data_IF_903429749504
#
_entry.id   IF_903429749504
#
_cell.length_a   1.000
_cell.length_b   1.000
_cell.length_c   1.000
_cell.angle_alpha   90.00
_cell.angle_beta   90.00
_cell.angle_gamma   90.00
#
_symmetry.space_group_name_H-M   'P 1'
#
loop_
_entity.id
_entity.type
_entity.pdbx_description
1 polymer ?
#
# COMPACT_ATOMS: atom_id res chain seq x y z
N UNK A 1 -7.11 17.53 -26.91
CA UNK A 1 -6.46 17.00 -25.97
C UNK A 1 -5.55 18.37 -25.53
N UNK A 2 -4.98 19.23 -25.96
CA UNK A 2 -4.62 20.48 -25.17
C UNK A 2 -5.33 21.42 -24.24
N UNK A 3 -6.59 21.35 -24.93
CA UNK A 3 -7.48 22.23 -23.83
C UNK A 3 -7.67 21.51 -22.54
N UNK A 4 -8.57 20.38 -22.76
CA UNK A 4 -8.21 19.66 -21.69
C UNK A 4 -7.35 19.41 -20.77
N UNK A 5 -6.14 19.45 -20.75
CA UNK A 5 -4.84 19.22 -20.17
C UNK A 5 -4.48 20.51 -19.37
N UNK A 6 -4.51 21.81 -20.10
CA UNK A 6 -5.09 23.33 -19.49
C UNK A 6 -5.85 23.35 -18.67
N UNK A 7 -7.16 22.77 -18.46
CA UNK A 7 -8.09 23.08 -17.71
C UNK A 7 -7.82 22.04 -16.38
N UNK A 8 -7.27 21.47 -16.29
CA UNK A 8 -6.65 20.14 -15.25
C UNK A 8 -6.03 20.90 -14.25
N UNK A 9 -4.87 21.60 -15.34
CA UNK A 9 -3.26 22.36 -14.31
C UNK A 9 -4.73 23.41 -13.60
N UNK A 10 -5.83 24.44 -14.10
CA UNK A 10 -6.23 25.33 -13.78
C UNK A 10 -6.89 25.17 -12.39
N UNK A 11 -7.51 23.68 -12.73
CA UNK A 11 -8.52 23.16 -11.35
C UNK A 11 -7.76 22.76 -9.92
N UNK A 12 -6.89 22.41 -10.35
CA UNK A 12 -5.85 21.90 -9.16
C UNK A 12 -5.24 23.51 -8.53
N UNK A 13 -5.43 24.83 -9.17
CA UNK A 13 -4.60 25.75 -8.89
C UNK A 13 -5.57 26.21 -7.55
N UNK A 14 -6.82 25.77 -7.35
CA UNK A 14 -7.90 26.05 -6.05
C UNK A 14 -7.18 25.82 -5.08
N UNK A 15 -6.51 25.19 -4.51
CA UNK A 15 -6.41 24.65 -3.41
C UNK A 15 -4.23 25.02 -3.54
N UNK A 16 -4.16 26.58 -2.90
CA UNK A 16 -2.71 26.76 -2.14
C UNK A 16 -2.32 28.52 -2.45
N UNK A 17 -2.38 29.02 -1.95
CA UNK A 17 -1.91 30.04 -1.18
C UNK A 17 -1.92 31.42 -1.53
N UNK A 18 -2.48 32.51 -1.33
CA UNK A 18 -2.44 33.96 -1.90
C UNK A 18 -1.71 34.95 -2.21
N UNK A 19 -1.70 36.09 -2.80
CA UNK A 19 -1.09 37.42 -3.07
C UNK A 19 0.15 37.43 -4.12
N UNK A 20 -0.72 38.41 -4.75
CA UNK A 20 -0.67 39.44 -5.84
C UNK A 20 -0.85 40.35 -6.72
N UNK A 21 -1.28 41.12 -6.12
CA UNK A 21 -2.10 42.89 -6.51
C UNK A 21 -1.87 43.02 -8.08
N UNK A 22 -2.72 43.30 -9.07
CA UNK A 22 -2.75 44.59 -10.10
C UNK A 22 -4.08 44.03 -11.07
N UNK A 23 -4.76 45.29 -11.77
CA UNK A 23 -5.91 46.44 -11.35
C UNK A 23 -6.97 45.62 -11.88
N UNK A 24 -8.60 46.41 -11.38
CA UNK A 24 -9.55 46.16 -11.72
C UNK A 24 -9.77 46.68 -13.33
N UNK A 25 -10.40 46.07 -14.05
CA UNK A 25 -11.06 46.63 -15.02
C UNK A 25 -12.76 46.20 -15.07
N UNK A 26 -13.58 47.39 -14.44
CA UNK A 26 -14.80 47.47 -14.35
C UNK A 26 -15.69 47.82 -15.56
N UNK A 27 -16.38 46.60 -15.96
CA UNK A 27 -17.59 46.68 -16.78
C UNK A 27 -18.91 46.27 -16.32
N UNK A 28 -19.71 47.09 -16.19
CA UNK A 28 -20.88 47.37 -15.46
C UNK A 28 -22.07 45.92 -15.84
N UNK A 29 -22.09 45.10 -15.27
CA UNK A 29 -23.74 44.93 -14.93
C UNK A 29 -24.88 44.23 -15.94
N UNK A 30 -25.21 43.16 -15.89
CA UNK A 30 -26.36 43.07 -16.27
C UNK A 30 -27.19 41.40 -15.48
N UNK A 31 -27.66 41.31 -14.67
CA UNK A 31 -28.38 39.83 -14.89
C UNK A 31 -28.21 38.69 -14.86
N UNK A 32 -28.10 37.87 -13.85
CA UNK A 32 -28.14 36.58 -13.36
C UNK A 32 -26.95 35.87 -12.38
N UNK A 33 -27.22 35.07 -10.90
CA UNK A 33 -26.63 34.41 -10.07
C UNK A 33 -26.99 33.12 -11.31
N UNK A 34 -25.81 33.12 -12.31
CA UNK A 34 -25.62 31.74 -12.44
C UNK A 34 -24.61 31.21 -11.82
N UNK A 35 -25.26 29.94 -10.70
CA UNK A 35 -24.49 29.03 -10.59
C UNK A 35 -23.68 28.40 -11.54
N UNK A 36 -22.33 29.13 -11.77
CA UNK A 36 -21.52 28.63 -12.61
C UNK A 36 -21.04 26.74 -12.14
N UNK A 37 -21.58 26.15 -12.29
CA UNK A 37 -21.52 24.94 -12.33
C UNK A 37 -20.87 24.52 -13.78
N UNK A 38 -19.90 23.52 -13.46
CA UNK A 38 -19.04 23.86 -14.52
C UNK A 38 -19.10 22.87 -15.63
N UNK A 39 -18.87 23.15 -16.91
CA UNK A 39 -19.95 22.70 -18.09
C UNK A 39 -19.49 21.19 -18.43
N UNK A 40 -18.83 21.00 -17.69
CA UNK A 40 -18.22 19.25 -17.45
C UNK A 40 -19.02 18.23 -16.45
N UNK A 41 -19.91 19.23 -15.58
CA UNK A 41 -20.88 18.45 -14.48
C UNK A 41 -22.14 18.08 -15.51
N UNK A 42 -21.93 18.48 -17.08
CA UNK A 42 -23.80 18.43 -17.61
C UNK A 42 -23.07 17.51 -19.04
N UNK A 43 -21.55 16.99 -18.73
CA UNK A 43 -21.55 16.41 -20.03
C UNK A 43 -22.10 14.97 -20.11
N UNK A 44 -22.76 14.29 -21.14
CA UNK A 44 -23.13 12.95 -21.13
C UNK A 44 -22.74 11.67 -20.21
N UNK A 45 -22.74 10.95 -19.86
CA UNK A 45 -22.06 10.15 -18.62
C UNK A 45 -21.28 9.05 -20.14
N UNK A 46 -22.06 8.69 -21.02
CA UNK A 46 -21.11 7.82 -21.97
C UNK A 46 -20.05 8.51 -22.39
N UNK A 47 -20.39 9.66 -22.85
CA UNK A 47 -18.97 10.57 -23.37
C UNK A 47 -18.07 10.85 -22.81
N UNK A 48 -18.28 11.02 -21.83
CA UNK A 48 -17.47 11.73 -19.66
C UNK A 48 -16.49 9.51 -20.03
N UNK A 49 -17.33 9.04 -20.19
CA UNK A 49 -16.24 7.51 -20.22
C UNK A 49 -15.70 7.09 -21.18
N UNK A 50 -16.15 7.47 -22.51
CA UNK A 50 -15.08 7.58 -23.59
C UNK A 50 -13.95 8.81 -23.54
N UNK A 51 -14.10 10.08 -23.03
CA UNK A 51 -13.14 10.79 -22.59
C UNK A 51 -12.26 10.07 -21.97
N UNK A 52 -12.49 9.48 -20.78
CA UNK A 52 -11.52 8.83 -19.59
C UNK A 52 -10.82 7.33 -20.18
N UNK A 53 -11.78 6.97 -20.67
CA UNK A 53 -11.31 5.43 -21.59
C UNK A 53 -9.94 6.25 -22.68
N UNK A 54 -10.26 6.90 -23.24
CA UNK A 54 -9.02 7.62 -24.39
C UNK A 54 -7.80 7.99 -23.11
N UNK A 55 -8.19 8.73 -22.18
CA UNK A 55 -7.27 9.26 -21.26
C UNK A 55 -6.72 8.10 -20.99
N UNK A 56 -7.24 7.26 -20.21
CA UNK A 56 -6.24 5.78 -19.87
C UNK A 56 -5.95 5.52 -20.64
N UNK A 57 -6.03 4.50 -21.76
CA UNK A 57 -5.19 4.33 -22.86
C UNK A 57 -3.90 5.04 -23.27
N UNK A 58 -4.16 6.13 -23.31
CA UNK A 58 -3.26 7.58 -23.89
C UNK A 58 -1.70 7.14 -22.51
N UNK A 59 -2.52 7.15 -21.24
CA UNK A 59 -1.46 7.53 -20.12
C UNK A 59 -0.98 5.81 -19.85
N UNK A 60 -0.64 5.34 -19.92
CA UNK A 60 -0.02 4.21 -19.53
C UNK A 60 0.95 4.14 -18.32
N UNK A 61 1.78 5.03 -17.88
CA UNK A 61 3.44 4.80 -17.31
C UNK A 61 2.99 6.62 -17.27
N UNK A 62 3.83 6.92 -15.62
CA UNK A 62 4.16 7.71 -15.25
C UNK A 62 5.23 8.58 -15.62
N UNK A 63 5.45 9.58 -15.83
CA UNK A 63 4.30 10.70 -15.09
C UNK A 63 3.13 11.54 -15.64
N UNK A 64 3.25 11.21 -16.85
CA UNK A 64 1.61 11.16 -17.82
C UNK A 64 0.40 11.21 -16.86
N UNK A 65 0.48 9.62 -16.90
CA UNK A 65 -0.71 9.37 -15.62
C UNK A 65 -1.41 9.77 -14.63
N UNK A 66 -0.62 10.88 -14.42
CA UNK A 66 -1.00 12.07 -13.27
C UNK A 66 -2.31 12.92 -13.92
N UNK A 67 -2.75 12.87 -15.05
CA UNK A 67 -3.70 13.29 -15.57
C UNK A 67 -5.30 12.41 -15.44
N UNK A 68 -4.50 10.99 -15.35
CA UNK A 68 -5.69 10.18 -14.46
C UNK A 68 -6.42 10.33 -13.13
N UNK A 69 -4.94 10.47 -12.67
CA UNK A 69 -5.74 10.84 -10.88
C UNK A 69 -6.21 12.36 -10.80
N UNK A 70 -5.73 13.08 -11.76
CA UNK A 70 -6.16 14.56 -11.97
C UNK A 70 -8.07 14.47 -12.38
N UNK A 71 -8.52 13.43 -13.05
CA UNK A 71 -9.69 13.23 -13.70
C UNK A 71 -10.58 12.83 -12.45
N UNK A 72 -9.95 12.10 -11.77
CA UNK A 72 -10.93 11.59 -10.64
C UNK A 72 -10.82 12.50 -9.58
N UNK A 73 -10.23 13.43 -9.97
CA UNK A 73 -9.96 14.64 -8.62
C UNK A 73 -11.26 15.56 -8.65
N UNK A 74 -12.17 15.98 -10.50
CA UNK A 74 -13.31 16.61 -10.96
C UNK A 74 -14.08 16.88 -9.98
N UNK A 75 -14.93 15.51 -9.95
CA UNK A 75 -16.05 15.66 -9.48
C UNK A 75 -16.65 14.10 -8.79
N UNK A 76 -18.02 14.37 -8.10
CA UNK A 76 -18.43 12.79 -7.83
C UNK A 76 -18.52 12.29 -9.21
N UNK A 77 -19.06 12.47 -10.43
CA UNK A 77 -19.17 11.79 -11.61
C UNK A 77 -18.13 11.13 -11.85
N UNK A 78 -17.28 12.05 -12.19
CA UNK A 78 -15.47 11.61 -12.75
C UNK A 78 -14.55 11.11 -12.43
N UNK A 79 -14.98 10.97 -10.82
CA UNK A 79 -14.39 9.75 -9.54
C UNK A 79 -14.66 8.20 -10.11
N UNK A 80 -16.19 8.38 -9.79
CA UNK A 80 -16.64 7.10 -10.06
C UNK A 80 -16.49 6.36 -10.99
N UNK A 81 -16.49 6.58 -12.15
CA UNK A 81 -16.01 6.34 -13.68
C UNK A 81 -14.78 6.19 -13.76
N UNK A 82 -13.69 6.98 -13.01
CA UNK A 82 -12.32 7.08 -13.25
C UNK A 82 -12.30 5.78 -12.36
N UNK A 83 -12.31 5.42 -11.46
CA UNK A 83 -12.54 4.57 -10.65
C UNK A 83 -12.99 3.15 -10.90
N UNK A 84 -14.39 2.90 -11.64
CA UNK A 84 -14.31 1.79 -12.64
C UNK A 84 -13.36 1.25 -14.03
N UNK A 85 -13.23 2.44 -14.46
CA UNK A 85 -11.96 2.37 -15.27
C UNK A 85 -10.64 1.45 -14.94
N UNK A 86 -9.94 2.51 -13.89
CA UNK A 86 -8.95 2.18 -13.02
C UNK A 86 -8.90 0.57 -12.41
N UNK A 87 -8.34 -0.33 -13.56
CA UNK A 87 -8.59 -1.95 -13.04
C UNK A 87 -7.33 -1.64 -11.55
N UNK A 88 -7.22 -2.57 -10.94
CA UNK A 88 -6.80 -2.62 -9.65
C UNK A 88 -5.04 -3.03 -10.38
N UNK A 89 -3.95 -3.12 -9.44
CA UNK A 89 -2.59 -3.43 -9.62
C UNK A 89 -2.91 -5.29 -9.89
N UNK A 90 -3.69 -5.99 -9.73
CA UNK A 90 -3.49 -7.27 -10.06
C UNK A 90 -3.96 -7.44 -11.07
N UNK A 91 -4.62 -6.41 -12.03
CA UNK A 91 -5.41 -6.89 -12.90
C UNK A 91 -4.65 -5.81 -14.44
N UNK A 92 -4.19 -3.89 -14.04
CA UNK A 92 -3.80 -3.69 -14.38
C UNK A 92 -2.11 -3.93 -14.20
N UNK A 93 -1.53 -4.10 -13.68
CA UNK A 93 -0.06 -4.06 -13.24
C UNK A 93 0.69 -2.98 -13.08
N UNK A 94 -0.81 -1.54 -12.47
CA UNK A 94 -0.22 0.08 -12.53
C UNK A 94 -0.78 0.38 -11.08
N UNK A 95 0.66 1.02 -10.47
CA UNK A 95 -0.25 1.53 -9.05
C UNK A 95 -0.76 3.34 -9.22
N UNK A 96 -2.14 3.08 -9.43
CA UNK A 96 -2.68 4.54 -9.91
C UNK A 96 -2.88 5.69 -8.97
N UNK A 97 -3.99 5.08 -7.65
CA UNK A 97 -3.98 5.58 -6.77
C UNK A 97 -3.67 5.44 -5.28
N UNK A 98 -3.33 6.09 -4.54
CA UNK A 98 -3.10 5.56 -2.90
C UNK A 98 -3.67 4.90 -2.73
N UNK A 99 -4.97 4.54 -2.87
CA UNK A 99 -5.14 3.21 -2.12
C UNK A 99 -4.14 1.65 -2.90
N UNK A 100 -3.90 1.74 -4.00
CA UNK A 100 -3.42 0.76 -4.93
C UNK A 100 -2.14 0.19 -4.47
N UNK A 101 -1.53 1.24 -3.41
CA UNK A 101 -0.42 0.66 -2.59
C UNK A 101 -1.05 -0.54 -1.65
N UNK A 102 -2.12 -0.62 -1.11
CA UNK A 102 -2.56 -1.99 -0.17
C UNK A 102 -3.28 -2.93 -1.33
N UNK A 103 -3.47 -3.31 -2.44
CA UNK A 103 -3.90 -3.97 -2.95
C UNK A 103 -2.88 -4.96 -3.72
N UNK A 104 -2.86 -6.33 -3.95
CA UNK A 104 -2.31 -6.82 -4.32
C UNK A 104 -1.62 -6.88 -5.22
N UNK A 105 -0.20 -6.84 -5.94
CA UNK A 105 0.65 -6.89 -7.32
C UNK A 105 -0.38 -7.79 -8.98
N UNK A 106 -0.07 -7.55 -9.56
CA UNK A 106 -0.33 -8.46 -10.85
C UNK A 106 0.46 -10.05 -10.94
N UNK A 107 0.02 -11.49 -11.36
CA UNK A 107 -0.04 -12.56 -10.83
C UNK A 107 1.74 -12.77 -11.73
N UNK A 108 1.19 -12.59 -13.34
CA UNK A 108 2.24 -12.65 -14.11
C UNK A 108 3.64 -12.54 -13.82
N UNK A 109 3.94 -10.83 -13.36
CA UNK A 109 4.94 -9.91 -13.40
C UNK A 109 5.37 -9.92 -12.17
N UNK A 110 6.29 -9.38 -11.65
CA UNK A 110 7.31 -8.46 -10.91
C UNK A 110 6.42 -6.89 -11.08
N UNK A 111 6.16 -6.15 -10.46
CA UNK A 111 6.24 -4.73 -9.90
C UNK A 111 7.57 -4.49 -9.39
N UNK A 112 8.27 -3.70 -10.56
CA UNK A 112 9.50 -3.56 -10.07
C UNK A 112 9.92 -2.42 -9.23
N UNK A 113 10.29 -2.13 -8.11
CA UNK A 113 10.42 -0.90 -7.34
C UNK A 113 11.62 -0.88 -6.80
N UNK A 114 12.20 0.13 -6.28
CA UNK A 114 13.49 0.35 -5.30
C UNK A 114 13.27 1.04 -4.12
N UNK A 115 13.79 1.05 -3.05
CA UNK A 115 13.95 1.42 -1.78
C UNK A 115 15.08 2.79 -1.80
N UNK A 116 15.07 3.59 -1.73
CA UNK A 116 16.08 5.07 -0.54
C UNK A 116 16.24 4.69 0.43
N UNK A 117 17.50 4.45 1.11
CA UNK A 117 17.42 5.04 2.48
C UNK A 117 17.98 6.52 2.78
N UNK A 118 17.96 6.89 3.68
CA UNK A 118 18.49 8.42 4.82
C UNK A 118 19.22 7.83 5.79
N UNK A 119 20.34 7.61 6.08
CA UNK A 119 20.97 6.97 7.17
C UNK A 119 20.33 8.14 8.51
N UNK A 120 20.98 9.47 7.93
CA UNK A 120 20.61 10.54 8.98
C UNK A 120 19.49 10.70 9.84
N UNK A 121 18.63 10.80 9.12
CA UNK A 121 16.91 10.69 9.27
C UNK A 121 16.41 9.42 9.70
N UNK A 122 17.03 8.72 9.64
CA UNK A 122 16.41 7.11 9.57
C UNK A 122 15.41 7.05 8.77
N UNK A 123 15.25 7.26 7.51
CA UNK A 123 13.69 7.42 6.91
C UNK A 123 14.17 6.27 5.64
N UNK A 124 13.01 5.80 5.06
CA UNK A 124 12.95 5.16 3.95
C UNK A 124 12.31 5.08 2.65
N UNK A 125 11.98 5.48 1.33
CA UNK A 125 11.19 6.08 0.65
C UNK A 125 11.15 4.68 -0.63
N UNK A 126 10.17 4.69 -0.89
CA UNK A 126 9.76 3.58 -1.80
C UNK A 126 9.36 3.70 -3.43
N UNK A 127 9.99 3.65 -4.53
CA UNK A 127 9.44 4.23 -5.29
C UNK A 127 8.90 3.74 -6.25
N UNK A 128 8.16 3.40 -7.07
CA UNK A 128 8.46 2.69 -8.47
C UNK A 128 8.98 2.97 -9.51
N UNK A 129 10.00 1.76 -9.85
CA UNK A 129 10.49 1.93 -11.08
C UNK A 129 9.92 2.31 -12.54
N UNK A 130 10.28 3.76 -13.43
CA UNK A 130 9.69 3.60 -14.52
C UNK A 130 10.45 3.44 -16.00
N UNK A 131 11.75 2.81 -15.58
CA UNK A 131 12.46 2.66 -17.03
C UNK A 131 13.39 1.38 -15.66
N UNK A 132 14.09 0.34 -16.51
CA UNK A 132 15.19 -0.71 -16.29
C UNK A 132 16.41 -0.21 -15.42
N UNK A 133 16.48 1.36 -16.04
CA UNK A 133 17.81 1.83 -15.64
C UNK A 133 17.29 2.21 -13.88
N UNK A 134 18.31 2.08 -13.25
CA UNK A 134 18.16 2.44 -11.63
C UNK A 134 18.07 4.06 -11.24
N UNK A 135 17.85 4.53 -12.45
CA UNK A 135 18.01 6.23 -12.28
C UNK A 135 16.92 7.19 -10.93
N UNK A 136 17.65 7.76 -10.22
CA UNK A 136 16.63 8.91 -9.61
C UNK A 136 14.87 8.95 -9.47
N UNK A 137 14.56 8.60 -10.84
CA UNK A 137 13.21 8.97 -11.41
C UNK A 137 12.45 7.83 -11.31
N UNK A 138 11.60 7.96 -10.15
CA UNK A 138 10.60 7.03 -9.82
C UNK A 138 9.31 7.80 -9.63
N UNK A 139 8.43 6.60 -9.81
CA UNK A 139 7.32 7.19 -8.68
C UNK A 139 6.92 6.66 -7.51
N UNK A 140 6.79 8.22 -6.32
CA UNK A 140 6.76 7.57 -5.20
C UNK A 140 5.75 7.04 -4.64
N UNK A 141 6.08 5.80 -3.56
CA UNK A 141 4.68 5.34 -3.26
C UNK A 141 4.68 4.93 -1.61
N UNK A 142 5.57 4.93 -1.00
CA UNK A 142 5.54 4.79 0.62
C UNK A 142 7.01 5.64 1.02
N UNK A 143 6.87 6.35 2.16
CA UNK A 143 7.72 6.65 3.21
C UNK A 143 7.88 5.52 4.22
N UNK A 144 8.86 5.28 5.05
CA UNK A 144 8.86 4.83 6.20
C UNK A 144 9.90 5.66 7.02
N UNK A 145 9.70 5.78 8.56
CA UNK A 145 10.61 6.19 9.64
C UNK A 145 10.90 5.53 10.59
N UNK A 146 11.92 5.02 10.79
CA UNK A 146 12.44 4.22 11.97
C UNK A 146 12.39 5.00 13.43
N UNK A 147 11.89 4.42 14.36
CA UNK A 147 11.63 4.90 15.33
C UNK A 147 12.15 3.95 16.36
N UNK A 148 13.28 3.94 17.22
CA UNK A 148 13.61 3.20 18.09
C UNK A 148 13.20 3.32 19.53
N UNK A 149 12.68 2.46 20.22
CA UNK A 149 11.81 2.17 21.52
C UNK A 149 12.70 1.34 22.84
N UNK A 150 13.10 1.70 23.96
CA UNK A 150 13.74 0.81 24.76
C UNK A 150 13.20 -0.54 24.37
N UNK A 151 11.94 -0.97 24.35
CA UNK A 151 11.85 -2.60 24.50
C UNK A 151 11.59 -2.76 22.70
N UNK A 152 11.66 -2.12 21.95
CA UNK A 152 10.86 -2.50 20.37
C UNK A 152 11.68 -1.24 19.83
N UNK A 153 11.49 -2.04 18.26
CA UNK A 153 11.73 -0.57 16.87
C UNK A 153 10.34 -0.87 16.41
N UNK A 154 9.90 0.97 16.51
CA UNK A 154 8.61 0.88 15.21
C UNK A 154 9.30 1.51 13.62
N UNK A 155 8.79 1.06 12.78
CA UNK A 155 8.85 1.68 11.64
C UNK A 155 7.81 2.41 11.33
N UNK A 156 7.23 3.74 11.19
CA UNK A 156 6.09 4.32 10.83
C UNK A 156 6.29 4.61 9.45
N UNK A 157 5.12 3.91 8.60
CA UNK A 157 4.55 3.78 7.52
C UNK A 157 3.85 4.78 6.77
N UNK A 158 4.02 5.92 6.24
CA UNK A 158 2.94 6.87 5.89
C UNK A 158 2.72 6.82 3.90
N UNK A 159 1.95 7.79 3.56
CA UNK A 159 1.83 7.96 2.00
C UNK A 159 2.55 9.14 1.63
N UNK A 160 3.25 10.13 2.93
CA UNK A 160 3.65 10.86 2.89
C UNK A 160 4.94 11.13 3.31
N UNK A 161 6.10 11.70 2.62
CA UNK A 161 7.00 11.97 2.98
C UNK A 161 7.81 12.42 4.08
N UNK A 162 7.23 13.82 4.60
CA UNK A 162 7.56 14.66 5.57
C UNK A 162 6.22 14.28 6.62
N UNK A 163 5.27 13.94 6.77
CA UNK A 163 4.29 13.45 7.66
C UNK A 163 4.17 12.28 8.41
N UNK A 164 4.78 11.69 9.10
CA UNK A 164 5.00 10.37 9.63
C UNK A 164 3.97 10.45 10.74
N UNK A 165 3.30 11.26 11.06
CA UNK A 165 1.87 10.94 12.50
C UNK A 165 1.02 9.80 12.68
N UNK A 166 1.11 9.12 13.72
CA UNK A 166 0.01 7.88 13.17
C UNK A 166 -1.42 8.44 13.25
N UNK A 167 -1.91 9.39 13.60
CA UNK A 167 -3.44 10.37 13.46
C UNK A 167 -3.29 10.97 12.01
N UNK A 168 -2.59 11.04 11.36
CA UNK A 168 -2.60 11.70 9.87
C UNK A 168 -3.66 11.00 9.22
N UNK A 169 -4.21 11.83 8.25
CA UNK A 169 -4.87 10.49 7.10
C UNK A 169 -3.63 10.14 6.02
N UNK A 170 -2.83 10.70 6.15
CA UNK A 170 -1.65 10.01 5.09
C UNK A 170 -1.04 8.02 5.96
N UNK A 171 -1.20 8.21 7.03
CA UNK A 171 -0.74 6.82 7.66
C UNK A 171 -1.03 5.79 7.23
N UNK A 172 -0.42 5.06 7.12
CA UNK A 172 -0.74 3.66 5.91
C UNK A 172 -0.18 2.21 7.11
N UNK A 173 0.68 2.23 8.15
CA UNK A 173 0.48 1.64 8.81
C UNK A 173 1.80 1.30 9.59
N UNK A 174 2.10 0.61 10.36
CA UNK A 174 3.70 0.20 11.00
C UNK A 174 4.02 -1.15 11.34
N UNK A 175 5.26 -1.37 10.99
CA UNK A 175 6.13 -2.43 11.24
C UNK A 175 6.95 -2.15 12.77
N UNK A 176 6.75 -3.18 13.36
CA UNK A 176 7.47 -3.60 15.09
C UNK A 176 8.29 -4.66 15.39
N UNK A 177 9.48 -4.15 15.92
CA UNK A 177 10.50 -5.31 15.86
C UNK A 177 10.27 -6.13 17.47
N UNK A 178 10.10 -7.18 18.03
CA UNK A 178 10.87 -7.66 19.02
C UNK A 178 12.33 -6.82 19.91
N UNK A 179 12.28 -6.85 20.84
CA UNK A 179 13.57 -6.15 21.37
C UNK A 179 14.69 -7.10 20.90
N UNK A 180 14.92 -7.73 20.41
CA UNK A 180 15.66 -8.44 19.62
C UNK A 180 16.06 -8.41 18.09
N UNK A 181 15.31 -8.01 17.43
CA UNK A 181 15.01 -7.78 16.28
C UNK A 181 15.16 -9.10 15.38
N UNK A 182 14.36 -10.34 15.77
CA UNK A 182 14.07 -11.46 15.14
C UNK A 182 12.78 -11.24 14.69
N UNK A 183 11.71 -10.85 15.97
CA UNK A 183 10.59 -11.50 15.12
C UNK A 183 10.02 -9.83 15.12
N UNK A 184 9.17 -9.92 13.76
CA UNK A 184 8.40 -8.40 13.49
C UNK A 184 7.27 -8.69 12.94
N UNK A 185 6.22 -7.50 13.81
CA UNK A 185 4.70 -7.53 12.96
C UNK A 185 4.13 -6.45 12.45
N UNK A 186 3.44 -6.84 11.13
CA UNK A 186 3.02 -5.76 10.39
C UNK A 186 1.35 -5.32 10.79
N UNK A 187 1.61 -3.71 11.05
CA UNK A 187 0.48 -3.35 11.31
C UNK A 187 -0.39 -2.78 10.10
N UNK A 188 -1.14 -2.77 10.09
CA UNK A 188 -2.17 -1.58 9.09
C UNK A 188 -2.98 -0.92 9.91
N UNK A 189 -3.04 0.44 9.34
CA UNK A 189 -3.68 1.49 9.96
C UNK A 189 -5.32 1.40 9.95
N UNK A 190 -5.60 0.97 8.92
CA UNK A 190 -7.29 0.48 8.66
C UNK A 190 -7.46 -0.92 9.05
N UNK A 191 -9.10 -1.15 9.39
CA UNK A 191 -9.05 -2.61 9.00
C UNK A 191 -8.96 -3.48 7.37
N UNK A 192 -8.42 -4.38 7.68
CA UNK A 192 -7.90 -5.05 5.84
C UNK A 192 -9.13 -5.56 5.87
N UNK A 193 -9.97 -6.54 6.40
CA UNK A 193 -11.60 -7.09 6.20
C UNK A 193 -12.46 -6.57 6.83
N UNK A 194 -13.72 -6.93 6.38
CA UNK A 194 -14.79 -6.35 7.65
C UNK A 194 -14.38 -7.65 9.18
N UNK A 195 -14.57 -7.06 10.04
CA UNK A 195 -14.73 -8.23 11.30
C UNK A 195 -13.12 -7.92 11.79
N UNK A 196 -11.95 -7.40 10.98
CA UNK A 196 -10.29 -7.19 11.32
C UNK A 196 -10.31 -6.92 13.31
N UNK A 197 -9.87 -7.65 13.89
CA UNK A 197 -9.46 -7.32 15.04
C UNK A 197 -8.57 -6.26 15.36
N UNK A 198 -8.58 -5.14 16.33
CA UNK A 198 -7.67 -4.42 16.59
C UNK A 198 -6.83 -5.06 17.65
N UNK A 199 -5.73 -4.96 17.34
CA UNK A 199 -4.41 -5.04 18.95
C UNK A 199 -4.97 -3.20 19.35
N UNK A 200 -5.08 -3.85 20.70
CA UNK A 200 -5.33 -2.81 21.77
C UNK A 200 -3.92 -2.65 22.16
N UNK A 201 -2.99 -1.19 22.04
CA UNK A 201 -2.31 -0.91 22.74
C UNK A 201 -2.12 0.14 24.03
N UNK A 202 -1.63 -0.20 24.82
CA UNK A 202 -1.54 1.32 26.10
C UNK A 202 -1.16 2.38 25.21
N UNK A 203 -0.11 2.30 24.39
CA UNK A 203 0.24 3.24 23.73
C UNK A 203 -0.35 4.67 23.13
N UNK A 204 -1.90 4.09 22.70
CA UNK A 204 -2.47 4.78 22.06
C UNK A 204 -3.69 5.44 22.58
N UNK A 205 -3.81 5.62 24.02
CA UNK A 205 -4.34 5.92 25.19
C UNK A 205 -3.52 7.40 25.34
N UNK A 206 -2.67 7.98 25.32
CA UNK A 206 -1.84 8.93 25.55
C UNK A 206 -1.94 10.13 24.66
N UNK A 207 -2.25 10.02 23.35
CA UNK A 207 -2.90 10.97 22.30
C UNK A 207 -3.76 11.61 22.09
N UNK A 208 -4.73 11.49 23.34
CA UNK A 208 -6.42 11.96 23.27
C UNK A 208 -6.62 12.75 24.05
N UNK A 209 -5.62 13.44 25.05
CA UNK A 209 -6.13 14.34 25.68
C UNK A 209 -6.39 15.88 25.70
N UNK A 210 -6.20 16.17 24.26
CA UNK A 210 -6.80 17.27 23.55
C UNK A 210 -7.34 17.20 22.58
N UNK A 211 -8.23 16.84 21.99
CA UNK A 211 -9.15 16.42 20.99
C UNK A 211 -10.39 15.94 20.93
N UNK A 212 -10.81 17.16 20.30
CA UNK A 212 -12.57 17.21 20.74
C UNK A 212 -13.28 16.88 18.95
N UNK A 213 -12.75 15.80 18.81
CA UNK A 213 -13.60 15.25 17.24
C UNK A 213 -13.38 13.55 17.17
N UNK A 214 -14.91 13.27 16.61
CA UNK A 214 -14.40 11.67 16.84
C UNK A 214 -13.96 11.23 15.47
N UNK A 215 -12.74 11.16 15.71
CA UNK A 215 -11.99 10.62 14.65
C UNK A 215 -11.96 9.02 15.37
N UNK A 216 -12.02 8.24 14.26
CA UNK A 216 -12.19 6.70 14.73
C UNK A 216 -10.18 6.31 14.80
N UNK A 217 -10.02 6.19 16.12
CA UNK A 217 -8.43 5.82 16.59
C UNK A 217 -7.89 4.83 15.04
N UNK A 218 -6.98 5.57 14.65
CA UNK A 218 -6.44 4.31 13.65
C UNK A 218 -5.30 3.39 14.03
N UNK A 219 -6.01 2.44 13.83
CA UNK A 219 -5.83 1.06 14.27
C UNK A 219 -4.75 0.29 14.23
N UNK A 220 -4.37 -0.30 14.82
CA UNK A 220 -3.43 -1.34 14.85
C UNK A 220 -4.31 -2.85 14.66
N UNK A 221 -4.02 -2.98 13.16
CA UNK A 221 -4.78 -4.64 12.68
C UNK A 221 -3.80 -5.44 12.48
N UNK A 222 -3.47 -6.04 13.22
CA UNK A 222 -1.95 -7.16 12.32
C UNK A 222 -2.58 -7.78 11.33
N UNK A 223 -1.36 -7.82 10.41
CA UNK A 223 -1.32 -8.60 8.97
C UNK A 223 -0.29 -9.75 8.33
N UNK A 224 0.54 -9.60 8.89
CA UNK A 224 1.77 -10.53 8.88
C UNK A 224 2.90 -10.24 9.99
N UNK A 225 3.42 -11.45 10.03
CA UNK A 225 4.23 -11.58 11.47
C UNK A 225 5.85 -11.95 10.19
N UNK A 226 6.79 -11.48 10.49
CA UNK A 226 8.21 -12.14 9.90
C UNK A 226 9.11 -12.26 11.30
N UNK A 227 9.62 -13.26 11.10
CA UNK A 227 10.87 -14.33 11.80
C UNK A 227 12.08 -14.45 11.13
N UNK A 228 12.63 -14.74 11.83
CA UNK A 228 14.54 -14.76 11.20
C UNK A 228 14.83 -15.26 11.87
N UNK A 229 15.18 -17.13 11.52
CA UNK A 229 15.60 -18.09 12.69
C UNK A 229 17.05 -17.45 13.03
N UNK A 230 17.84 -17.62 14.47
CA UNK A 230 19.17 -17.39 14.58
C UNK A 230 19.79 -19.36 14.65
N UNK A 231 20.73 -19.03 14.10
CA UNK A 231 21.76 -20.20 13.52
C UNK A 231 22.60 -20.18 14.95
N UNK A 232 21.89 -20.79 15.72
CA UNK A 232 22.29 -20.79 17.16
C UNK A 232 23.12 -22.34 16.78
N UNK A 233 25.03 -22.44 17.23
CA UNK A 233 25.83 -23.49 16.60
C UNK A 233 26.60 -23.43 15.39
N UNK A 234 26.86 -22.31 15.05
CA UNK A 234 27.99 -22.02 13.57
C UNK A 234 28.01 -22.39 12.43
N UNK A 235 26.48 -22.95 12.46
CA UNK A 235 26.22 -23.19 10.95
C UNK A 235 26.21 -21.60 10.25
N UNK A 236 26.98 -21.47 9.07
CA UNK A 236 27.42 -20.42 8.11
C UNK A 236 26.10 -20.99 7.27
N UNK A 237 25.12 -20.00 6.74
CA UNK A 237 24.54 -20.36 6.16
C UNK A 237 23.58 -18.44 6.12
N UNK A 238 23.08 -18.58 4.69
CA UNK A 238 21.69 -17.01 4.72
C UNK A 238 20.81 -17.53 5.63
N UNK A 239 20.30 -16.29 6.57
CA UNK A 239 19.11 -16.23 7.58
C UNK A 239 17.92 -16.96 7.21
N UNK A 240 17.45 -17.91 7.94
CA UNK A 240 16.00 -18.26 7.36
C UNK A 240 15.03 -17.88 7.56
N UNK A 241 14.59 -17.09 6.91
CA UNK A 241 13.51 -16.15 7.08
C UNK A 241 11.75 -16.68 7.10
N UNK A 242 10.70 -16.44 7.50
CA UNK A 242 10.08 -17.24 7.64
C UNK A 242 8.75 -15.29 7.56
N UNK A 243 7.54 -15.54 6.82
CA UNK A 243 6.74 -14.41 6.73
C UNK A 243 5.28 -15.27 6.73
N UNK A 244 4.60 -15.29 7.81
CA UNK A 244 3.24 -15.26 8.24
C UNK A 244 2.40 -14.54 7.78
N UNK A 245 1.65 -14.41 6.69
CA UNK A 245 0.67 -13.51 6.23
C UNK A 245 -0.91 -13.34 6.53
N UNK A 246 -1.02 -13.52 7.37
CA UNK A 246 -2.12 -13.43 8.76
C UNK A 246 -3.54 -13.02 8.24
N UNK A 247 -3.43 -11.99 6.85
CA UNK A 247 -4.02 -11.35 6.14
C UNK A 247 -5.18 -12.04 4.48
N UNK A 248 -3.78 -13.15 4.05
CA UNK A 248 -3.68 -13.39 2.72
C UNK A 248 -4.06 -15.20 3.08
N UNK A 249 -5.41 -15.79 2.81
CA UNK A 249 -5.46 -16.92 2.34
C UNK A 249 -3.98 -17.98 2.24
N UNK A 250 -3.49 -19.04 2.59
CA UNK A 250 -3.34 -20.16 1.83
C UNK A 250 -3.15 -20.22 0.32
N UNK A 251 -4.61 -20.66 0.33
CA UNK A 251 -5.41 -20.83 -1.25
C UNK A 251 -5.15 -19.51 -2.35
N UNK A 252 -4.61 -18.45 -1.51
CA UNK A 252 -4.87 -17.29 -2.73
C UNK A 252 -3.89 -17.51 -3.92
N UNK A 253 -2.64 -18.29 -3.75
CA UNK A 253 -1.76 -18.47 -4.85
C UNK A 253 -2.14 -19.82 -5.87
N UNK A 254 -3.22 -20.48 -5.21
CA UNK A 254 -3.98 -21.44 -6.54
C UNK A 254 -4.21 -20.61 -7.27
N UNK A 255 -4.69 -21.61 -8.67
CA UNK A 255 -5.28 -21.17 -9.76
C UNK A 255 -6.70 -20.39 -9.63
N UNK A 256 -7.14 -19.26 -9.62
CA UNK A 256 -8.31 -18.53 -8.99
C UNK A 256 -8.58 -18.21 -8.10
N UNK A 257 -7.33 -18.35 -6.58
CA UNK A 257 -7.25 -18.26 -5.62
C UNK A 257 -7.39 -16.72 -5.84
N UNK A 258 -8.09 -16.12 -4.39
CA UNK A 258 -8.19 -14.60 -4.28
C UNK A 258 -7.60 -14.18 -3.18
N UNK A 259 -6.38 -12.59 -3.17
CA UNK A 259 -6.08 -12.13 -1.89
C UNK A 259 -7.03 -11.22 -2.14
N UNK A 260 -7.14 -10.89 -0.48
CA UNK A 260 -7.89 -9.71 0.38
C UNK A 260 -7.69 -8.47 -0.55
N UNK A 261 -8.50 -7.50 -1.37
CA UNK A 261 -7.83 -6.33 -1.69
C UNK A 261 -8.86 -5.21 -1.50
N UNK A 262 -8.38 -3.96 -0.88
CA UNK A 262 -8.82 -3.33 -0.01
C UNK A 262 -9.23 -2.02 -1.05
N UNK A 263 -10.27 -2.12 -1.58
CA UNK A 263 -11.21 -1.06 -2.55
C UNK A 263 -11.09 0.58 -2.36
N UNK A 264 -10.81 0.62 -0.54
CA UNK A 264 -10.92 2.47 -0.21
C UNK A 264 -10.44 2.70 1.23
N UNK A 265 -10.02 3.75 1.27
CA UNK A 265 -9.72 3.41 2.64
C UNK A 265 -10.49 4.19 3.33
N UNK A 266 -10.88 3.87 4.61
CA UNK A 266 -12.03 4.28 5.26
C UNK A 266 -12.04 6.09 5.98
N UNK A 267 -12.27 6.47 5.04
CA UNK A 267 -12.25 8.14 5.72
C UNK A 267 -13.82 8.09 6.05
N UNK A 268 -14.41 8.11 7.58
CA UNK A 268 -15.47 8.74 7.88
C UNK A 268 -15.18 10.55 7.96
N UNK A 269 -16.01 10.92 6.59
CA UNK A 269 -16.23 12.17 6.39
C UNK A 269 -17.39 12.53 7.66
N UNK A 270 -16.96 13.58 8.40
CA UNK A 270 -17.87 13.95 9.61
C UNK A 270 -19.78 14.61 8.53
N UNK A 271 -19.79 14.65 8.12
CA UNK A 271 -21.16 14.86 6.90
C UNK A 271 -21.75 13.69 6.48
N UNK A 272 -21.55 12.29 7.14
CA UNK A 272 -22.64 10.76 7.04
C UNK A 272 -23.11 11.23 8.62
N UNK A 273 -24.26 12.30 9.11
CA UNK A 273 -25.55 12.05 9.79
C UNK A 273 -25.80 10.53 9.59
N UNK A 274 -25.99 9.77 10.11
CA UNK A 274 -26.83 8.66 10.18
C UNK A 274 -27.98 9.47 10.55
N UNK A 275 -28.88 9.67 10.08
CA UNK A 275 -30.02 10.15 10.67
C UNK A 275 -30.35 9.95 12.51
N UNK A 276 -29.92 10.67 13.35
CA UNK A 276 -30.25 10.56 14.54
C UNK A 276 -31.86 10.50 15.21
N UNK A 277 -31.98 9.34 15.27
CA UNK A 277 -33.34 8.52 15.91
C UNK A 277 -33.10 9.26 17.90
N UNK A 278 -33.38 10.13 17.77
CA UNK A 278 -33.71 11.04 19.08
C UNK A 278 -34.73 9.83 19.53
N UNK A 279 -34.77 9.43 20.73
CA UNK A 279 -35.41 9.20 22.18
C UNK A 279 -36.75 7.79 21.50
N UNK A 280 -36.13 6.43 22.06
CA UNK A 280 -37.53 5.96 23.07
C UNK A 280 -36.81 4.54 23.86
N UNK A 281 -36.87 4.20 24.66
CA UNK A 281 -36.58 3.52 25.55
C UNK A 281 -36.56 2.02 24.92
N UNK A 282 -35.93 1.12 26.24
CA UNK A 282 -35.34 -0.31 26.61
C UNK A 282 -36.91 -0.76 26.35
N UNK A 283 -36.63 -1.51 25.12
CA UNK A 283 -37.45 -3.10 25.27
C UNK A 283 -36.86 -4.08 24.52
N UNK A 284 -36.70 -5.39 24.62
CA UNK A 284 -35.85 -6.12 23.52
C UNK A 284 -37.09 -6.84 23.12
N UNK A 285 -36.58 -6.57 21.33
CA UNK A 285 -37.41 -7.62 20.59
C UNK A 285 -37.00 -8.16 19.46
N UNK A 286 -36.63 -8.97 18.97
CA UNK A 286 -35.99 -9.77 17.57
C UNK A 286 -36.89 -9.19 16.80
N UNK A 287 -35.76 -8.63 15.82
CA UNK A 287 -36.91 -8.06 14.05
C UNK A 287 -35.55 -8.43 13.23
N UNK A 288 -35.65 -9.34 12.31
CA UNK A 288 -34.84 -9.81 11.58
C UNK A 288 -35.64 -9.20 10.43
N UNK A 289 -34.47 -8.25 9.69
CA UNK A 289 -34.62 -8.35 7.95
C UNK A 289 -33.04 -8.35 7.42
N UNK A 290 -33.63 -9.78 6.39
CA UNK A 290 -33.22 -10.80 5.93
C UNK A 290 -32.31 -9.63 4.52
N UNK A 291 -31.04 -10.00 4.47
CA UNK A 291 -30.46 -9.40 3.18
C UNK A 291 -29.40 -10.62 3.02
N UNK A 292 -29.79 -11.14 1.56
CA UNK A 292 -29.55 -11.53 0.75
C UNK A 292 -27.90 -12.28 0.74
N UNK A 293 -28.13 -13.66 1.40
CA UNK A 293 -27.78 -14.65 1.31
C UNK A 293 -26.05 -14.54 0.96
N UNK A 294 -24.74 -14.67 1.93
CA UNK A 294 -23.80 -15.26 1.98
C UNK A 294 -24.24 -16.44 2.84
N UNK A 295 -24.21 -17.55 2.41
CA UNK A 295 -24.35 -19.17 3.21
C UNK A 295 -23.25 -19.12 4.07
N UNK A 296 -23.27 -20.22 5.44
CA UNK A 296 -22.25 -20.18 6.18
C UNK A 296 -20.77 -20.89 5.89
N UNK A 297 -19.81 -20.22 4.75
CA UNK A 297 -18.71 -21.18 4.65
C UNK A 297 -18.34 -21.67 5.89
N UNK A 298 -18.23 -23.05 5.78
CA UNK A 298 -17.15 -24.25 6.62
C UNK A 298 -16.11 -23.55 7.20
N UNK A 299 -16.32 -24.04 8.19
CA UNK A 299 -15.19 -23.22 9.66
C UNK A 299 -14.18 -24.55 9.26
N UNK A 300 -13.46 -23.80 8.32
CA UNK A 300 -11.79 -24.23 7.99
C UNK A 300 -11.13 -23.26 8.27
N UNK A 301 -9.98 -23.21 9.36
CA UNK A 301 -9.06 -22.26 8.78
C UNK A 301 -8.05 -22.77 7.95
N UNK A 302 -9.11 -22.15 6.54
CA UNK A 302 -7.59 -21.95 5.84
C UNK A 302 -6.64 -21.17 6.24
N UNK A 303 -5.61 -22.05 6.12
CA UNK A 303 -3.92 -21.36 6.53
C UNK A 303 -3.60 -20.31 6.40
N UNK A 304 -3.21 -19.35 6.73
CA UNK A 304 -2.35 -17.81 6.38
C UNK A 304 -1.25 -18.24 5.61
N UNK A 305 -1.24 -17.90 4.77
CA UNK A 305 -0.16 -17.43 3.47
C UNK A 305 1.20 -17.69 4.42
N UNK A 306 1.94 -18.78 4.28
CA UNK A 306 3.23 -18.69 4.52
C UNK A 306 4.77 -18.48 3.88
N UNK A 307 5.18 -17.27 3.54
CA UNK A 307 6.52 -17.10 2.61
C UNK A 307 7.76 -17.16 3.32
N UNK A 308 8.69 -17.85 2.67
CA UNK A 308 10.07 -18.43 3.03
C UNK A 308 10.78 -18.05 2.14
N UNK A 309 11.83 -17.56 2.34
CA UNK A 309 12.85 -17.18 1.66
C UNK A 309 13.42 -18.60 0.69
N UNK A 310 13.87 -18.34 -0.71
CA UNK A 310 14.29 -19.30 -1.36
C UNK A 310 15.73 -19.66 -1.16
N UNK A 311 15.81 -21.04 -1.22
CA UNK A 311 17.04 -21.65 -1.15
C UNK A 311 17.99 -20.88 -2.59
N UNK A 312 19.48 -20.74 -1.89
CA UNK A 312 20.26 -20.83 -3.23
C UNK A 312 20.07 -21.75 -3.92
N UNK A 313 20.71 -21.36 -5.17
CA UNK A 313 21.40 -22.95 -6.32
C UNK A 313 23.07 -21.99 -6.14
N UNK A 314 23.21 -23.60 -6.12
CA UNK A 314 24.71 -23.76 -6.39
C UNK A 314 25.53 -23.19 -8.18
N UNK A 315 26.18 -22.32 -8.02
CA UNK A 315 26.75 -21.69 -9.43
C UNK A 315 27.96 -22.22 -10.07
N UNK A 316 28.48 -23.53 -10.92
CA UNK A 316 29.26 -23.68 -11.07
C UNK A 316 30.72 -22.76 -11.29
N UNK A 317 30.15 -22.41 -12.56
CA UNK A 317 31.64 -21.13 -12.97
C UNK A 317 32.02 -20.31 -11.93
N UNK A 318 31.21 -20.13 -10.85
CA UNK A 318 31.22 -19.37 -9.65
C UNK A 318 32.01 -19.37 -8.07
N UNK A 319 31.36 -20.97 -8.55
CA UNK A 319 31.76 -21.63 -7.16
C UNK A 319 31.37 -21.28 -6.33
N UNK A 320 30.19 -20.55 -5.89
CA UNK A 320 29.22 -20.22 -4.46
C UNK A 320 28.02 -20.50 -5.02
N UNK A 321 26.76 -20.57 -3.56
CA UNK A 321 25.75 -20.58 -3.20
C UNK A 321 24.80 -18.76 -3.99
N UNK A 322 24.55 -18.87 -5.11
CA UNK A 322 24.05 -17.64 -5.58
C UNK A 322 22.05 -17.56 -5.41
N UNK A 323 21.31 -16.44 -5.50
CA UNK A 323 19.98 -16.48 -6.17
C UNK A 323 20.36 -15.76 -7.56
N UNK A 324 19.71 -15.96 -8.43
CA UNK A 324 19.38 -15.37 -9.95
C UNK A 324 18.74 -14.44 -9.65
N UNK A 325 19.15 -13.17 -9.36
CA UNK A 325 18.45 -12.00 -9.48
C UNK A 325 18.04 -11.07 -10.63
N UNK A 326 18.17 -11.60 -12.12
CA UNK A 326 18.00 -11.30 -13.27
C UNK A 326 18.96 -9.97 -13.68
N UNK A 327 20.15 -9.78 -12.73
CA UNK A 327 20.51 -8.30 -13.24
C UNK A 327 20.03 -7.02 -12.15
N UNK A 328 19.07 -7.24 -11.29
CA UNK A 328 18.39 -6.46 -10.49
C UNK A 328 18.97 -6.37 -8.99
N UNK A 329 20.08 -6.94 -8.85
CA UNK A 329 21.05 -6.72 -7.74
C UNK A 329 21.82 -7.10 -7.98
N UNK A 330 22.80 -5.69 -7.22
CA UNK A 330 24.41 -5.64 -8.05
C UNK A 330 25.43 -5.85 -7.02
N UNK A 331 24.92 -5.78 -5.81
CA UNK A 331 25.80 -5.50 -5.02
C UNK A 331 25.97 -6.89 -3.56
N UNK A 332 26.39 -7.49 -3.35
CA UNK A 332 26.34 -8.90 -2.29
C UNK A 332 26.21 -8.17 -0.91
N UNK A 333 25.12 -8.65 -0.43
CA UNK A 333 24.57 -8.24 1.24
C UNK A 333 23.95 -9.52 1.60
N UNK A 334 23.96 -9.82 3.08
CA UNK A 334 22.90 -10.65 3.42
C UNK A 334 21.58 -10.05 3.24
N UNK A 335 21.49 -9.10 2.99
CA UNK A 335 20.11 -8.12 2.96
C UNK A 335 19.30 -9.21 1.47
N UNK A 336 20.02 -9.66 0.53
CA UNK A 336 19.80 -10.17 -0.74
C UNK A 336 18.96 -11.37 -0.62
N UNK A 337 17.39 -11.13 -0.93
CA UNK A 337 16.74 -12.77 -0.82
C UNK A 337 15.50 -12.55 -1.83
N UNK A 338 15.08 -13.56 -2.03
CA UNK A 338 14.07 -14.03 -2.48
C UNK A 338 12.60 -14.91 -1.56
N UNK A 339 11.82 -14.66 -1.57
CA UNK A 339 10.45 -14.91 -0.79
C UNK A 339 10.04 -15.74 -1.80
N UNK A 340 9.73 -17.01 -1.48
CA UNK A 340 8.62 -17.79 -2.28
C UNK A 340 7.21 -18.69 -1.41
N UNK A 341 6.18 -18.88 -1.75
CA UNK A 341 5.69 -19.51 -0.90
C UNK A 341 6.16 -20.41 -0.27
N UNK A 342 5.68 -20.98 0.63
CA UNK A 342 6.18 -22.94 1.86
C UNK A 342 5.41 -23.54 1.23
N UNK A 343 5.60 -24.70 1.42
CA UNK A 343 5.00 -26.15 1.07
C UNK A 343 4.13 -26.62 1.85
N UNK A 344 3.73 -26.07 3.41
CA UNK A 344 3.00 -26.16 3.90
C UNK A 344 1.36 -25.18 3.06
N UNK A 345 1.68 -24.73 2.32
CA UNK A 345 0.39 -23.97 1.97
C UNK A 345 -0.66 -24.80 1.53
N UNK A 346 -0.25 -25.64 0.96
CA UNK A 346 -0.69 -26.86 0.02
C UNK A 346 0.23 -27.66 -0.89
N UNK A 347 -0.55 -28.71 -1.66
CA UNK A 347 0.54 -29.33 -2.47
C UNK A 347 1.25 -28.87 -3.27
N UNK A 348 2.64 -29.31 -3.51
CA UNK A 348 3.37 -28.33 -3.86
C UNK A 348 3.63 -28.45 -5.32
N UNK A 349 3.06 -27.49 -5.86
CA UNK A 349 3.02 -26.85 -7.66
C UNK A 349 3.99 -26.24 -7.73
N UNK A 350 4.34 -26.02 -8.74
CA UNK A 350 5.19 -24.88 -10.10
C UNK A 350 4.48 -23.65 -9.14
N UNK A 351 3.82 -23.05 -8.79
CA UNK A 351 3.48 -22.14 -7.85
C UNK A 351 4.50 -21.68 -6.45
N UNK A 352 5.10 -22.39 -6.12
CA UNK A 352 5.62 -22.55 -4.71
C UNK A 352 7.02 -22.10 -5.48
N UNK A 353 7.15 -22.08 -6.39
CA UNK A 353 9.21 -21.71 -7.54
C UNK A 353 8.90 -20.06 -7.40
N UNK A 354 7.44 -19.75 -7.44
CA UNK A 354 7.25 -18.32 -7.78
C UNK A 354 8.01 -17.58 -7.00
N UNK A 355 8.36 -16.37 -7.23
CA UNK A 355 9.58 -15.43 -6.55
C UNK A 355 8.03 -14.43 -6.37
N UNK A 356 8.30 -14.28 -4.97
CA UNK A 356 6.95 -13.73 -4.88
C UNK A 356 7.62 -11.87 -4.47
N UNK A 357 8.43 -11.77 -3.69
CA UNK A 357 9.53 -10.93 -3.75
C UNK A 357 10.39 -10.96 -4.06
N UNK A 358 11.42 -10.68 -4.55
CA UNK A 358 12.71 -9.78 -4.56
C UNK A 358 13.02 -8.75 -3.42
N UNK A 359 14.18 -8.99 -3.16
CA UNK A 359 14.95 -7.84 -2.59
C UNK A 359 16.49 -7.57 -2.68
N UNK A 360 17.01 -6.98 -3.11
CA UNK A 360 18.65 -7.13 -2.98
C UNK A 360 19.42 -5.22 -2.84
N UNK A 361 20.50 -5.48 -2.35
CA UNK A 361 21.47 -4.24 -2.44
C UNK A 361 21.93 -3.61 -3.97
N UNK A 362 21.64 -2.39 -4.51
CA UNK A 362 22.57 -2.07 -5.55
C UNK A 362 23.53 -1.13 -5.64
N UNK A 363 23.12 -0.11 -4.36
CA UNK A 363 24.21 0.72 -3.91
C UNK A 363 24.33 1.26 -2.44
N UNK A 364 25.01 2.01 -2.03
CA UNK A 364 25.53 1.78 -0.50
C UNK A 364 23.98 2.33 0.33
N UNK A 365 23.09 2.77 -0.51
CA UNK A 365 22.00 3.52 -0.02
C UNK A 365 20.59 3.42 -0.73
N UNK A 366 20.74 2.21 -1.54
CA UNK A 366 20.07 1.78 -2.68
C UNK A 366 19.66 0.59 -2.81
N UNK A 367 18.51 0.16 -2.44
CA UNK A 367 17.83 -1.27 -2.88
C UNK A 367 17.02 -1.57 -3.84
N UNK A 368 16.76 -2.88 -4.56
CA UNK A 368 15.98 -3.54 -5.26
C UNK A 368 14.89 -3.55 -4.36
N UNK A 369 13.27 -3.63 -4.81
CA UNK A 369 12.33 -4.23 -4.38
C UNK A 369 11.25 -4.43 -5.09
N UNK A 370 11.14 -5.76 -5.78
CA UNK A 370 9.85 -6.26 -6.80
C UNK A 370 8.95 -7.46 -6.37
N UNK A 371 7.83 -6.71 -6.33
CA UNK A 371 6.88 -7.92 -5.73
C UNK A 371 5.65 -8.21 -6.76
N UNK A 372 4.90 -9.12 -6.32
CA UNK A 372 3.64 -9.60 -7.14
C UNK A 372 2.91 -10.14 -6.48
N UNK A 373 1.55 -10.59 -7.08
CA UNK A 373 0.53 -11.03 -6.43
C UNK A 373 0.87 -12.37 -5.78
N UNK A 374 0.44 -12.37 -4.08
CA UNK A 374 -0.37 -12.50 -3.20
C UNK A 374 -0.01 -10.67 -2.80
N UNK A 375 0.89 -10.33 -2.37
CA UNK A 375 1.41 -9.46 -1.74
C UNK A 375 0.82 -8.03 -2.22
N UNK A 376 0.89 -7.07 -1.47
CA UNK A 376 0.84 -5.70 -1.85
C UNK A 376 2.38 -4.63 -1.44
N UNK A 377 2.06 -3.82 -2.09
CA UNK A 377 3.44 -2.87 -1.96
C UNK A 377 3.43 -2.32 -0.60
N UNK A 378 2.76 -1.92 0.39
CA UNK A 378 2.48 -1.85 1.39
C UNK A 378 3.64 -3.07 2.17
N UNK A 379 2.86 -4.37 2.35
CA UNK A 379 3.60 -5.90 2.73
C UNK A 379 4.65 -5.82 2.41
N UNK A 380 5.12 -6.18 1.13
CA UNK A 380 6.22 -6.09 0.04
C UNK A 380 7.29 -5.54 1.38
N UNK A 381 6.82 -3.85 1.30
CA UNK A 381 7.61 -2.92 1.97
C UNK A 381 8.29 -3.11 3.27
N UNK A 382 7.15 -3.00 4.17
CA UNK A 382 7.29 -3.85 5.18
C UNK A 382 7.82 -5.05 5.74
N UNK A 383 8.30 -6.15 4.69
CA UNK A 383 8.62 -7.30 4.82
C UNK A 383 10.45 -6.93 4.96
N UNK A 384 10.75 -6.08 3.60
CA UNK A 384 11.77 -5.75 3.26
C UNK A 384 12.74 -4.47 4.60
N UNK A 385 11.74 -3.75 5.02
CA UNK A 385 12.12 -2.84 6.03
C UNK A 385 12.27 -3.44 7.61
N UNK A 386 12.24 -4.91 7.75
CA UNK A 386 12.67 -5.50 8.86
C UNK A 386 14.39 -6.16 8.18
N UNK A 387 14.52 -6.40 7.26
CA UNK A 387 16.14 -6.81 7.01
C UNK A 387 17.05 -5.53 7.47
N UNK A 388 16.39 -4.31 8.03
CA UNK A 388 17.53 -3.34 7.80
C UNK A 388 17.94 -3.28 9.54
N UNK A 389 16.69 -4.10 10.27
CA UNK A 389 16.75 -3.97 11.94
C UNK A 389 17.45 -4.96 12.72
N UNK A 390 18.18 -5.80 11.69
CA UNK A 390 18.55 -7.14 12.48
C UNK A 390 19.48 -6.76 13.47
N UNK A 391 20.04 -6.71 14.54
CA UNK A 391 20.82 -6.14 15.48
C UNK A 391 22.07 -7.37 15.97
N UNK A 392 21.82 -8.49 15.68
CA UNK A 392 23.18 -9.36 16.47
C UNK A 392 23.63 -10.88 16.07
N UNK A 393 23.45 -10.51 14.52
CA UNK A 393 24.16 -11.28 13.76
C UNK A 393 24.81 -11.20 12.55
N UNK A 394 25.03 -9.88 12.26
CA UNK A 394 25.33 -9.29 11.09
C UNK A 394 26.69 -8.80 10.70
N UNK A 395 27.91 -9.10 11.46
CA UNK A 395 29.35 -9.26 10.60
C UNK A 395 29.48 -10.41 10.55
#
# INVERSE_FOLDING_TARGET
>A
MPAIKSIINRSTSHRVVQYSSAPELNLFAAGGVAETTSCWAHLPQELLREVLVRIEESESSWPPRKNVVACAGVCRSWRHITKDLVKVPELSGKITFPISVKQPGPREQLLQCFIKRCRSTQTYRLYLSLNNALTEDGKFLLAARKCRRPTCTDYIISLDTDDMSKGSNTYAGKLRSNFIGTKFTVFDGQPPHAGAKMTKSYSSRLVNLKQVSPRVPTGNYPVANISYELNVLGSRGPRRMHCIMDAIPAAAIEPGGVAPTQTEFYHHSADFFPSLLFFRSKSNHVERVESFQSGPLSSQREGALVLRNKAPRWHEQLQCWCLNFHGRVTVASVKNFQLVASQENGPAGPEHENIILQFGKVGKDLFTMDYRYPISAFQAFAICLSSFDTKIACE
#
